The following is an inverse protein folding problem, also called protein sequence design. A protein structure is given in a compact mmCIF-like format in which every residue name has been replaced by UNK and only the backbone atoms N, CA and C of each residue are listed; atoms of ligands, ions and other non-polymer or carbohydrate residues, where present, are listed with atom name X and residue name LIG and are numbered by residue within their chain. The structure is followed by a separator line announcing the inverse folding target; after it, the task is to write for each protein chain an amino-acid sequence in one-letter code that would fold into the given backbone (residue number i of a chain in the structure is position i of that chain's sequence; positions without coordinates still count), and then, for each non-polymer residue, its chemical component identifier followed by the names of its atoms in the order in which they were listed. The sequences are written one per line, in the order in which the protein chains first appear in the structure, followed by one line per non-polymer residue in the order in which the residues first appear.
data_IF_079188102788
#
_entry.id   IF_079188102788
#
_cell.length_a   1.000
_cell.length_b   1.000
_cell.length_c   1.000
_cell.angle_alpha   90.00
_cell.angle_beta   90.00
_cell.angle_gamma   90.00
#
_symmetry.space_group_name_H-M   'P 1'
#
loop_
_entity.id
_entity.type
_entity.pdbx_description
1 polymer ?
#
# COMPACT_ATOMS: atom_id res chain seq x y z
N UNK A 1 -7.11 12.60 14.91
CA UNK A 1 -7.90 11.75 13.36
C UNK A 1 -8.79 12.59 12.88
N UNK A 2 -9.25 13.24 12.01
CA UNK A 2 -10.79 13.92 11.95
C UNK A 2 -11.65 13.10 11.99
N UNK A 3 -12.41 13.30 12.49
CA UNK A 3 -13.73 12.30 12.72
C UNK A 3 -14.62 12.16 11.22
N UNK A 4 -14.68 13.12 10.63
CA UNK A 4 -15.42 13.04 9.25
C UNK A 4 -14.68 13.41 8.31
N UNK A 5 -14.43 12.62 7.34
CA UNK A 5 -13.54 12.71 6.07
C UNK A 5 -13.92 12.45 4.93
N UNK A 6 -13.73 13.28 3.69
CA UNK A 6 -14.30 13.07 2.18
C UNK A 6 -13.84 13.75 0.96
N UNK A 7 -13.64 13.49 -0.41
CA UNK A 7 -13.20 13.91 -1.31
C UNK A 7 -14.49 13.61 -2.32
N UNK A 8 -14.69 14.41 -3.31
CA UNK A 8 -15.58 14.50 -4.25
C UNK A 8 -14.93 13.59 -5.63
N UNK A 9 -15.19 13.24 -6.41
CA UNK A 9 -15.28 12.61 -7.71
C UNK A 9 -14.41 13.27 -8.99
N UNK A 10 -14.98 14.51 -8.84
CA UNK A 10 -14.35 15.98 -9.27
C UNK A 10 -13.96 16.93 -8.57
N UNK A 11 -12.69 17.72 -9.06
CA UNK A 11 -12.53 18.97 -8.86
C UNK A 11 -13.14 19.98 -9.27
N UNK A 12 -14.18 20.20 -10.39
CA UNK A 12 -15.31 21.21 -11.59
C UNK A 12 -16.10 20.34 -11.92
N UNK A 13 -17.01 20.77 -11.96
CA UNK A 13 -17.90 20.06 -13.02
C UNK A 13 -18.98 21.69 -13.84
N UNK A 14 -19.38 21.17 -15.18
CA UNK A 14 -20.19 22.12 -15.58
C UNK A 14 -21.35 22.47 -15.28
N UNK A 15 -22.68 23.09 -15.20
CA UNK A 15 -23.70 23.48 -15.27
C UNK A 15 -24.49 22.03 -15.92
N UNK A 16 -25.16 21.40 -14.87
CA UNK A 16 -26.13 20.40 -15.32
C UNK A 16 -25.54 18.85 -14.91
N UNK A 17 -24.04 19.15 -14.54
CA UNK A 17 -23.51 17.93 -14.66
C UNK A 17 -23.08 17.05 -12.77
N UNK A 18 -24.02 15.61 -12.44
CA UNK A 18 -23.64 15.43 -11.03
C UNK A 18 -21.71 15.10 -10.87
N UNK A 19 -21.87 15.60 -9.39
CA UNK A 19 -20.87 15.71 -8.49
C UNK A 19 -21.18 14.72 -7.19
N UNK A 20 -20.21 13.60 -7.27
CA UNK A 20 -20.39 12.60 -6.49
C UNK A 20 -19.47 12.55 -4.91
N UNK A 21 -19.80 13.11 -3.67
CA UNK A 21 -18.82 13.01 -2.43
C UNK A 21 -18.73 11.56 -1.68
N UNK A 22 -18.18 10.85 -1.47
CA UNK A 22 -17.45 10.01 -0.64
C UNK A 22 -17.18 10.54 0.66
N UNK A 23 -17.71 10.22 1.89
CA UNK A 23 -17.83 10.62 2.99
C UNK A 23 -17.45 9.34 3.88
N UNK A 24 -16.72 9.31 4.91
CA UNK A 24 -16.29 8.39 5.82
C UNK A 24 -16.73 8.98 7.19
N UNK A 25 -17.25 8.06 8.44
CA UNK A 25 -17.38 8.91 9.01
C UNK A 25 -16.95 7.40 9.93
N UNK A 26 -15.63 8.06 10.80
CA UNK A 26 -15.01 7.12 11.85
C UNK A 26 -16.43 6.34 12.47
N UNK A 27 -16.81 6.89 13.42
CA UNK A 27 -17.65 6.15 14.04
C UNK A 27 -19.27 5.72 13.73
N UNK A 28 -19.39 5.97 12.79
CA UNK A 28 -20.81 5.58 11.89
C UNK A 28 -22.04 7.03 12.28
N UNK A 29 -21.32 8.13 12.46
CA UNK A 29 -22.37 8.81 13.13
C UNK A 29 -23.07 9.63 12.19
N UNK A 30 -23.92 10.43 12.51
CA UNK A 30 -24.59 10.97 11.25
C UNK A 30 -24.02 12.82 10.99
N UNK A 31 -24.18 12.48 9.41
CA UNK A 31 -23.15 14.25 9.66
C UNK A 31 -24.49 15.19 8.50
N UNK A 32 -24.33 16.10 8.69
CA UNK A 32 -24.88 17.48 8.41
C UNK A 32 -24.30 17.90 6.89
N UNK A 33 -24.98 17.71 5.70
CA UNK A 33 -24.10 18.05 4.00
C UNK A 33 -25.53 19.78 4.01
N UNK A 34 -24.22 20.70 3.68
CA UNK A 34 -24.24 22.12 3.37
C UNK A 34 -23.70 22.40 2.18
N UNK A 35 -24.38 22.97 0.94
CA UNK A 35 -24.26 23.26 -0.08
C UNK A 35 -23.91 24.79 -0.20
N UNK A 36 -22.73 25.58 -0.10
CA UNK A 36 -22.97 26.67 0.70
C UNK A 36 -21.60 27.51 -0.93
N UNK A 37 -22.38 29.02 -0.92
CA UNK A 37 -21.82 29.45 -2.09
C UNK A 37 -20.44 30.30 -1.50
N UNK A 38 -19.53 30.34 -1.62
CA UNK A 38 -18.26 30.89 -0.78
C UNK A 38 -17.54 32.11 -1.64
N UNK A 39 -18.03 33.18 -1.33
CA UNK A 39 -18.20 34.67 -1.33
C UNK A 39 -16.63 34.85 -1.15
N UNK A 40 -15.73 34.76 0.03
CA UNK A 40 -14.98 35.13 0.15
C UNK A 40 -14.13 34.29 1.47
N UNK A 41 -13.20 33.61 0.86
CA UNK A 41 -12.52 32.43 1.49
C UNK A 41 -11.31 32.73 3.02
N UNK A 42 -10.92 34.20 2.96
CA UNK A 42 -9.84 34.73 3.32
C UNK A 42 -10.30 34.72 5.16
N UNK A 43 -9.16 33.98 6.01
CA UNK A 43 -9.98 34.05 7.67
C UNK A 43 -8.96 35.15 7.80
N UNK A 44 -7.81 35.79 7.20
CA UNK A 44 -6.98 36.86 7.84
C UNK A 44 -7.51 37.83 8.88
N UNK A 45 -7.62 38.35 10.16
CA UNK A 45 -8.47 39.62 11.10
C UNK A 45 -8.10 40.44 10.55
N UNK A 46 -6.66 40.75 9.31
CA UNK A 46 -7.16 42.24 8.68
C UNK A 46 -7.21 42.05 7.16
N UNK A 47 -8.24 40.85 7.09
CA UNK A 47 -8.66 40.87 5.72
C UNK A 47 -10.05 41.09 5.55
N UNK A 48 -10.66 40.67 4.28
CA UNK A 48 -12.33 40.99 4.15
C UNK A 48 -12.67 40.23 4.91
N UNK A 49 -12.55 38.97 5.30
CA UNK A 49 -13.21 38.05 6.59
C UNK A 49 -13.77 37.06 5.26
N UNK A 50 -13.91 36.14 6.19
CA UNK A 50 -14.59 34.53 5.46
C UNK A 50 -16.14 35.05 5.65
N UNK A 51 -16.77 34.94 4.28
CA UNK A 51 -17.92 34.88 3.86
C UNK A 51 -18.55 33.94 2.90
N UNK A 52 -19.99 33.42 3.36
CA UNK A 52 -20.11 32.41 2.72
C UNK A 52 -21.73 32.24 2.67
N UNK A 53 -22.72 32.11 1.60
CA UNK A 53 -23.91 31.78 1.54
C UNK A 53 -24.58 30.89 1.42
N UNK A 54 -25.43 30.01 1.93
CA UNK A 54 -25.67 28.91 2.02
C UNK A 54 -27.17 28.80 1.12
N UNK A 55 -27.01 27.57 0.12
CA UNK A 55 -27.61 27.18 -1.02
C UNK A 55 -28.58 26.46 -0.52
N UNK A 56 -30.04 26.87 -0.92
CA UNK A 56 -30.91 25.57 -1.22
C UNK A 56 -30.78 24.42 -2.06
N UNK A 57 -30.26 23.65 -1.30
CA UNK A 57 -29.99 22.41 -2.40
C UNK A 57 -30.95 21.41 -1.68
N UNK A 58 -30.96 20.46 -2.62
CA UNK A 58 -31.55 18.99 -2.20
C UNK A 58 -30.53 18.22 -1.55
N UNK A 59 -29.69 18.11 -1.21
CA UNK A 59 -28.91 17.14 -0.74
C UNK A 59 -28.06 17.72 0.20
N UNK A 60 -28.79 19.02 0.91
CA UNK A 60 -28.42 20.26 2.29
C UNK A 60 -29.64 19.24 3.32
N UNK A 61 -29.32 18.06 4.06
CA UNK A 61 -29.51 17.46 5.16
C UNK A 61 -28.86 16.52 5.77
N UNK A 62 -29.34 15.89 7.04
CA UNK A 62 -28.71 14.66 7.70
C UNK A 62 -28.43 13.57 7.01
N UNK A 63 -27.10 12.81 6.70
CA UNK A 63 -26.96 11.43 5.91
C UNK A 63 -26.28 10.59 7.35
N UNK A 64 -26.82 9.37 7.52
CA UNK A 64 -26.37 8.55 8.03
C UNK A 64 -24.96 8.02 7.68
N UNK A 65 -23.73 8.40 8.78
CA UNK A 65 -22.41 7.83 8.27
C UNK A 65 -21.70 6.81 8.49
N UNK A 66 -21.15 6.08 7.66
CA UNK A 66 -20.45 4.84 7.08
C UNK A 66 -18.97 4.93 7.74
N UNK A 67 -18.59 3.97 8.63
CA UNK A 67 -17.16 3.77 8.59
C UNK A 67 -16.62 3.06 7.30
N UNK A 68 -15.77 3.91 6.68
CA UNK A 68 -15.88 3.17 5.01
C UNK A 68 -14.33 3.81 4.92
N UNK A 69 -13.20 2.45 5.25
CA UNK A 69 -11.65 2.77 4.95
C UNK A 69 -11.36 3.11 3.25
N UNK A 70 -11.01 4.03 3.24
CA UNK A 70 -9.83 4.80 2.28
C UNK A 70 -8.90 3.91 2.33
N UNK A 71 -8.03 3.61 1.68
CA UNK A 71 -7.05 2.72 1.43
C UNK A 71 -5.97 3.45 0.68
N UNK A 72 -5.22 4.56 1.52
CA UNK A 72 -4.12 5.53 1.02
C UNK A 72 -3.00 5.09 0.10
N UNK A 73 -2.70 5.87 -1.25
CA UNK A 73 -1.95 5.14 -2.09
C UNK A 73 -2.54 4.41 -3.24
N UNK A 74 -1.47 4.69 -4.48
CA UNK A 74 -1.76 3.74 -5.06
C UNK A 74 -0.98 2.36 -5.61
N UNK A 75 -1.93 1.37 -5.93
CA UNK A 75 -1.22 0.25 -6.05
C UNK A 75 -2.10 -0.64 -6.93
N UNK A 76 -1.49 -2.13 -7.54
CA UNK A 76 -2.38 -2.37 -8.90
C UNK A 76 -2.66 -3.68 -8.36
N UNK A 77 -4.06 -3.73 -8.83
CA UNK A 77 -5.12 -5.12 -8.51
C UNK A 77 -5.39 -6.14 -9.55
N UNK A 78 -4.68 -7.15 -9.27
CA UNK A 78 -5.13 -7.96 -10.56
C UNK A 78 -6.06 -8.97 -9.87
N UNK A 79 -7.36 -8.95 -10.15
CA UNK A 79 -8.20 -10.35 -9.75
C UNK A 79 -7.92 -11.59 -9.69
N UNK A 80 -8.71 -12.54 -8.74
CA UNK A 80 -8.38 -13.67 -8.81
C UNK A 80 -8.34 -14.22 -9.80
N UNK A 81 -6.97 -14.73 -10.17
CA UNK A 81 -6.94 -15.75 -11.45
C UNK A 81 -5.94 -17.03 -11.09
N UNK A 82 -6.34 -18.16 -11.60
CA UNK A 82 -5.97 -19.97 -10.75
C UNK A 82 -4.82 -19.72 -11.14
N UNK A 83 -4.15 -19.03 -12.48
CA UNK A 83 -3.09 -18.99 -12.86
C UNK A 83 -1.98 -18.09 -12.41
N UNK A 84 -1.94 -18.00 -11.06
CA UNK A 84 -1.34 -16.56 -10.17
C UNK A 84 -1.15 -18.10 -9.11
N UNK A 85 -2.14 -19.09 -8.91
CA UNK A 85 -1.79 -20.11 -7.67
C UNK A 85 -0.82 -20.97 -8.29
N UNK A 86 0.37 -20.56 -8.46
CA UNK A 86 1.23 -21.46 -8.71
C UNK A 86 2.27 -22.44 -7.31
N UNK A 87 2.94 -22.94 -7.70
CA UNK A 87 3.75 -24.17 -7.20
C UNK A 87 5.34 -23.68 -6.58
N UNK A 88 5.89 -23.24 -7.66
CA UNK A 88 7.19 -22.35 -7.87
C UNK A 88 6.91 -21.09 -8.33
N UNK A 89 7.79 -20.33 -7.90
CA UNK A 89 7.37 -18.82 -8.34
C UNK A 89 8.75 -18.26 -8.75
N UNK A 90 9.21 -16.79 -9.47
CA UNK A 90 9.99 -15.84 -9.21
C UNK A 90 8.99 -14.48 -9.40
N UNK A 91 9.36 -13.61 -8.10
CA UNK A 91 9.13 -11.98 -8.11
C UNK A 91 10.25 -11.37 -8.24
N UNK A 92 10.05 -10.77 -9.18
CA UNK A 92 11.10 -9.35 -9.61
C UNK A 92 10.15 -7.99 -9.68
N UNK A 93 11.26 -7.11 -8.96
CA UNK A 93 10.40 -5.76 -9.17
C UNK A 93 12.39 -4.73 -9.06
N UNK A 94 11.65 -3.58 -9.64
CA UNK A 94 12.15 -2.33 -9.44
C UNK A 94 11.54 -0.97 -8.04
N UNK A 95 11.70 -1.16 -6.91
CA UNK A 95 11.52 -0.33 -6.07
C UNK A 95 12.03 0.81 -5.59
N UNK A 96 11.43 1.57 -5.07
CA UNK A 96 11.56 3.13 -4.35
C UNK A 96 11.37 3.25 -3.24
N UNK A 97 11.73 2.42 -2.02
CA UNK A 97 11.22 2.59 -0.75
C UNK A 97 11.01 4.13 -0.22
N UNK A 98 10.00 4.69 0.47
CA UNK A 98 10.00 6.13 0.65
C UNK A 98 9.82 6.14 1.95
N UNK A 99 8.89 4.90 2.82
CA UNK A 99 8.94 4.64 4.34
C UNK A 99 9.10 3.15 4.86
N UNK A 100 10.25 2.71 4.42
CA UNK A 100 10.70 1.11 4.82
C UNK A 100 10.50 1.27 6.75
N UNK A 101 10.15 2.03 7.30
CA UNK A 101 9.96 2.15 9.16
C UNK A 101 8.68 1.58 8.78
N UNK A 102 7.85 2.06 8.16
CA UNK A 102 6.29 1.82 8.62
C UNK A 102 5.27 0.41 8.67
N UNK A 103 6.12 -0.40 8.84
CA UNK A 103 6.75 -1.96 9.02
C UNK A 103 5.92 -2.31 7.94
N UNK A 104 5.21 -3.76 7.84
CA UNK A 104 5.15 -4.97 7.17
C UNK A 104 3.83 -3.93 5.94
N UNK A 105 5.10 -4.30 4.70
CA UNK A 105 4.48 -3.18 3.20
C UNK A 105 4.72 -4.56 2.30
N UNK A 106 3.67 -4.12 1.33
CA UNK A 106 3.56 -5.66 0.28
C UNK A 106 4.09 -5.16 -0.60
N UNK A 107 4.82 -5.55 -1.72
CA UNK A 107 5.59 -5.24 -2.98
C UNK A 107 4.77 -6.42 -3.93
N UNK A 108 5.05 -7.20 -3.93
CA UNK A 108 4.58 -8.58 -4.92
C UNK A 108 3.37 -9.39 -4.16
N UNK A 109 2.41 -9.52 -3.86
CA UNK A 109 1.60 -10.34 -3.04
C UNK A 109 0.95 -10.54 -4.14
N UNK A 110 0.31 -12.34 -3.88
CA UNK A 110 -0.73 -13.51 -3.56
C UNK A 110 -0.75 -13.82 -2.41
N UNK A 111 -1.49 -13.12 -1.54
CA UNK A 111 -0.93 -13.37 -0.30
C UNK A 111 -2.76 -13.18 0.17
N UNK A 112 -3.18 -14.47 1.44
CA UNK A 112 -4.40 -14.57 2.54
C UNK A 112 -3.93 -14.00 3.80
N UNK A 113 -4.01 -13.10 4.41
CA UNK A 113 -3.47 -12.71 5.52
C UNK A 113 -4.34 -14.04 6.83
N UNK A 114 -5.73 -13.91 6.82
CA UNK A 114 -6.81 -14.45 7.44
C UNK A 114 -5.93 -16.03 7.47
N UNK A 115 -6.07 -16.67 6.38
CA UNK A 115 -5.79 -18.29 6.27
C UNK A 115 -4.45 -18.80 6.38
N UNK A 116 -3.08 -17.50 5.81
CA UNK A 116 -2.15 -17.60 5.68
C UNK A 116 -1.61 -18.47 5.28
N UNK A 117 -2.40 -17.94 3.65
CA UNK A 117 -2.10 -18.96 2.40
C UNK A 117 -1.51 -18.18 1.38
N UNK A 118 -0.34 -18.74 0.36
CA UNK A 118 -0.01 -18.27 -0.81
C UNK A 118 1.53 -17.80 -0.33
N UNK A 119 1.46 -16.41 -0.96
CA UNK A 119 3.24 -16.28 -1.61
C UNK A 119 3.38 -14.58 -1.59
N UNK A 120 4.65 -14.11 -1.09
CA UNK A 120 4.62 -13.30 -1.55
C UNK A 120 6.10 -12.34 -1.60
N UNK A 121 6.38 -10.58 -1.67
CA UNK A 121 7.50 -10.24 -1.51
C UNK A 121 7.44 -9.07 -0.99
N UNK A 122 7.45 -8.74 0.33
CA UNK A 122 7.57 -7.93 1.29
C UNK A 122 8.74 -7.03 1.40
N UNK A 123 8.30 -5.84 2.07
CA UNK A 123 9.30 -5.23 3.13
C UNK A 123 8.96 -5.56 4.50
N UNK A 124 9.61 -6.20 5.48
CA UNK A 124 8.99 -6.75 7.06
C UNK A 124 9.27 -5.48 8.05
N UNK A 125 9.01 -6.32 9.00
CA UNK A 125 8.84 -5.00 10.31
C UNK A 125 10.46 -4.38 10.69
N UNK A 126 11.08 -5.62 9.97
CA UNK A 126 12.42 -4.70 10.58
C UNK A 126 12.93 -3.67 9.04
N UNK A 127 12.28 -3.39 8.33
CA UNK A 127 12.73 -2.36 7.17
C UNK A 127 13.93 -3.46 6.20
N UNK A 128 13.66 -4.78 6.10
CA UNK A 128 13.98 -5.78 5.41
C UNK A 128 13.76 -6.39 4.17
N UNK A 129 14.12 -6.29 3.03
CA UNK A 129 12.97 -8.01 1.64
C UNK A 129 13.02 -8.53 2.62
N UNK A 130 11.79 -9.38 2.19
CA UNK A 130 11.54 -10.43 2.63
C UNK A 130 10.38 -11.46 2.13
N UNK A 131 10.84 -12.62 1.71
CA UNK A 131 9.74 -13.36 0.82
C UNK A 131 8.93 -14.33 1.75
N UNK A 132 7.53 -14.35 1.61
CA UNK A 132 6.92 -15.27 2.44
C UNK A 132 5.55 -16.26 2.17
N UNK A 133 6.17 -17.72 2.15
CA UNK A 133 5.38 -18.86 1.37
C UNK A 133 4.00 -19.11 2.80
N UNK A 134 2.98 -19.55 2.85
CA UNK A 134 2.53 -20.21 3.57
C UNK A 134 1.35 -21.10 3.12
N UNK A 135 0.89 -22.37 3.74
CA UNK A 135 0.40 -23.28 3.04
C UNK A 135 -1.11 -23.61 3.69
N UNK A 136 -1.91 -22.20 4.47
CA UNK A 136 -2.86 -22.32 4.66
C UNK A 136 -3.52 -23.52 5.52
N UNK A 137 -2.21 -23.97 6.84
CA UNK A 137 -3.04 -24.77 7.97
C UNK A 137 -2.44 -23.75 9.18
N UNK A 138 -1.95 -22.94 9.13
CA UNK A 138 -0.92 -21.75 10.05
C UNK A 138 0.74 -21.87 9.82
N UNK A 139 1.02 -23.04 8.82
CA UNK A 139 2.81 -22.93 8.64
C UNK A 139 3.19 -21.62 7.39
N UNK A 140 4.19 -21.08 8.33
CA UNK A 140 4.43 -19.77 7.16
C UNK A 140 6.03 -19.82 7.37
N UNK A 141 6.71 -19.75 6.24
CA UNK A 141 7.94 -19.66 6.01
C UNK A 141 8.20 -18.12 5.48
N UNK A 142 9.40 -17.75 6.11
CA UNK A 142 9.51 -16.14 6.43
C UNK A 142 10.63 -15.92 6.08
N UNK A 143 11.72 -15.80 4.73
CA UNK A 143 13.17 -15.68 4.71
C UNK A 143 13.44 -14.00 4.82
N UNK A 144 14.52 -13.64 5.22
CA UNK A 144 14.49 -12.16 5.13
C UNK A 144 15.76 -11.77 4.42
N UNK A 145 15.92 -10.93 3.97
CA UNK A 145 17.42 -10.37 3.62
C UNK A 145 18.19 -10.25 4.94
N UNK A 146 18.11 -9.49 6.08
CA UNK A 146 18.85 -9.04 6.80
C UNK A 146 19.18 -7.70 7.13
N UNK A 147 18.95 -7.43 5.77
CA UNK A 147 19.73 -5.81 5.35
C UNK A 147 18.74 -4.60 5.18
N UNK A 148 18.55 -4.05 5.67
CA UNK A 148 17.75 -2.89 5.83
C UNK A 148 17.48 -1.86 4.48
N UNK A 149 16.34 -2.09 3.70
CA UNK A 149 16.35 -1.30 2.68
C UNK A 149 16.51 0.39 3.28
N UNK A 150 17.05 0.72 2.69
CA UNK A 150 17.25 2.57 2.92
C UNK A 150 16.37 3.06 1.71
N UNK A 151 15.73 4.28 2.95
CA UNK A 151 15.02 5.43 1.86
C UNK A 151 15.37 5.74 0.91
N UNK A 152 14.51 5.99 -0.16
CA UNK A 152 14.23 6.77 -1.27
C UNK A 152 16.28 6.29 -2.36
N UNK A 153 15.76 5.23 -2.27
CA UNK A 153 17.42 4.26 -3.15
C UNK A 153 16.26 3.54 -3.77
N UNK A 154 16.74 3.50 -4.83
CA UNK A 154 16.06 2.47 -5.97
C UNK A 154 16.93 1.11 -5.53
N UNK A 155 16.30 0.19 -5.55
CA UNK A 155 16.49 -1.17 -5.69
C UNK A 155 16.28 -2.31 -6.94
N UNK A 156 16.66 -3.40 -7.32
CA UNK A 156 16.26 -4.54 -8.06
C UNK A 156 16.02 -5.47 -6.77
N UNK A 157 14.67 -6.28 -6.51
CA UNK A 157 14.48 -6.80 -5.62
C UNK A 157 13.95 -8.12 -6.56
N UNK A 158 14.72 -9.70 -6.08
CA UNK A 158 14.03 -10.84 -5.80
C UNK A 158 13.60 -11.52 -5.19
N UNK A 159 12.85 -12.52 -5.79
CA UNK A 159 12.57 -13.95 -4.40
C UNK A 159 12.08 -14.93 -5.91
N UNK A 160 12.63 -16.00 -5.12
CA UNK A 160 12.33 -17.28 -5.88
C UNK A 160 12.14 -18.56 -5.43
N UNK A 161 10.99 -19.46 -5.44
CA UNK A 161 10.97 -20.65 -4.79
C UNK A 161 10.55 -21.49 -5.92
N UNK A 162 11.45 -22.90 -5.72
CA UNK A 162 11.67 -23.87 -6.23
C UNK A 162 10.37 -25.07 -5.62
N UNK A 163 9.46 -25.41 -5.69
CA UNK A 163 8.42 -26.71 -4.89
C UNK A 163 9.18 -27.73 -5.09
N UNK A 164 10.31 -28.10 -5.92
CA UNK A 164 10.88 -29.16 -6.75
C UNK A 164 12.44 -29.74 -5.70
N UNK A 165 12.74 -28.70 -5.30
CA UNK A 165 14.02 -28.61 -4.35
C UNK A 165 13.99 -27.84 -3.10
N UNK A 166 12.73 -27.55 -2.84
CA UNK A 166 12.38 -26.48 -1.43
C UNK A 166 13.50 -25.26 -1.53
N UNK A 167 14.15 -25.22 -2.82
CA UNK A 167 15.03 -23.92 -2.61
C UNK A 167 14.15 -22.79 -2.80
N UNK A 168 14.18 -21.76 -1.59
CA UNK A 168 14.25 -20.18 -1.70
C UNK A 168 15.53 -19.35 -1.38
N UNK A 169 15.46 -18.69 -2.58
CA UNK A 169 16.22 -17.42 -2.97
C UNK A 169 15.78 -16.32 -2.75
N UNK A 170 16.51 -15.33 -2.06
CA UNK A 170 16.33 -13.84 -1.67
C UNK A 170 17.29 -12.69 -2.13
N UNK A 171 16.98 -11.90 -3.27
CA UNK A 171 18.20 -11.19 -3.71
C UNK A 171 17.48 -9.56 -3.25
N UNK A 172 18.43 -8.56 -3.08
CA UNK A 172 18.20 -7.47 -3.06
C UNK A 172 19.85 -6.84 -3.78
N UNK A 173 19.35 -5.91 -4.59
CA UNK A 173 21.33 -5.02 -4.84
C UNK A 173 20.39 -3.40 -5.12
N UNK A 174 20.59 -1.96 -4.25
CA UNK A 174 20.71 -1.12 -4.73
C UNK A 174 21.05 -0.41 -6.25
N UNK A 175 20.33 -0.11 -7.06
CA UNK A 175 20.59 0.46 -7.93
C UNK A 175 21.45 1.66 -8.12
N UNK A 176 22.63 1.74 -8.39
CA UNK A 176 23.49 2.98 -8.47
C UNK A 176 23.40 3.56 -9.91
N UNK A 177 22.50 4.94 -10.04
CA UNK A 177 22.02 5.46 -10.61
C UNK A 177 21.96 7.01 -10.57
N UNK A 178 22.26 8.03 -11.34
CA UNK A 178 22.74 9.42 -11.13
C UNK A 178 21.85 9.95 -10.64
N UNK A 179 20.63 9.30 -10.28
CA UNK A 179 18.79 9.79 -9.87
C UNK A 179 18.72 9.17 -8.42
N UNK A 180 19.76 8.20 -7.82
CA UNK A 180 19.90 7.45 -6.68
C UNK A 180 20.81 8.53 -5.76
N UNK A 181 20.45 9.51 -5.19
CA UNK A 181 20.52 10.57 -4.19
C UNK A 181 20.83 11.80 -4.68
N UNK A 182 20.33 12.03 -6.02
CA UNK A 182 20.26 13.38 -6.57
C UNK A 182 21.26 14.14 -6.74
N UNK A 183 21.20 14.63 -7.81
CA UNK A 183 22.68 15.73 -7.75
C UNK A 183 24.27 14.72 -8.32
N UNK A 184 24.36 13.65 -9.05
CA UNK A 184 25.26 12.82 -9.11
C UNK A 184 25.98 12.14 -7.99
N UNK A 185 25.65 12.25 -6.76
CA UNK A 185 26.02 12.44 -5.11
C UNK A 185 25.63 10.68 -4.64
N UNK A 186 25.71 9.84 -5.88
CA UNK A 186 24.83 8.69 -5.50
C UNK A 186 25.84 7.51 -4.88
N UNK A 187 26.99 7.90 -4.43
CA UNK A 187 28.26 7.26 -4.20
C UNK A 187 28.60 7.15 -2.51
N UNK A 188 27.26 7.40 -1.65
CA UNK A 188 27.43 7.88 -0.20
C UNK A 188 27.25 6.13 0.37
N UNK A 189 26.32 5.04 -0.41
CA UNK A 189 26.03 3.67 -0.18
C UNK A 189 27.09 3.22 -1.12
N UNK A 190 28.19 2.79 -0.39
CA UNK A 190 28.39 1.26 -0.70
C UNK A 190 27.78 0.10 -0.81
N UNK A 191 27.15 0.03 -1.80
CA UNK A 191 26.42 -1.02 -2.77
C UNK A 191 26.86 -3.06 -1.87
N UNK A 192 27.91 -3.20 -1.57
CA UNK A 192 28.27 -4.34 -0.18
C UNK A 192 27.44 -3.55 0.84
N UNK A 193 27.41 -2.68 1.69
CA UNK A 193 26.17 -2.49 2.77
C UNK A 193 25.36 -2.66 2.66
N UNK A 194 24.07 -2.90 1.22
CA UNK A 194 22.73 -3.13 1.22
C UNK A 194 22.47 -4.39 0.08
N UNK A 195 23.83 -4.83 -0.30
CA UNK A 195 23.00 -5.80 -1.17
C UNK A 195 22.83 -6.79 -0.62
N UNK A 196 22.32 -7.75 -0.69
CA UNK A 196 22.25 -9.23 -0.06
C UNK A 196 21.57 -9.95 -0.69
N UNK A 197 22.05 -11.27 -0.78
CA UNK A 197 21.25 -12.54 -1.29
C UNK A 197 21.52 -13.69 -0.71
N UNK A 198 20.74 -14.16 0.13
CA UNK A 198 19.99 -15.35 0.97
C UNK A 198 19.64 -16.59 0.39
N UNK A 199 19.91 -17.49 0.78
CA UNK A 199 19.08 -18.70 0.32
C UNK A 199 18.82 -19.31 1.87
N UNK A 200 17.81 -20.37 1.54
CA UNK A 200 16.92 -21.49 2.07
C UNK A 200 16.60 -22.72 1.69
N UNK A 201 16.26 -23.37 2.76
CA UNK A 201 15.54 -25.19 2.00
C UNK A 201 14.13 -25.12 2.29
N UNK A 202 13.52 -24.47 2.36
CA UNK A 202 12.11 -25.29 2.82
C UNK A 202 11.30 -26.03 2.05
N UNK A 203 10.31 -27.48 2.63
CA UNK A 203 9.47 -27.79 1.72
C UNK A 203 8.18 -27.57 1.97
N UNK A 204 7.85 -25.91 2.53
CA UNK A 204 6.61 -25.91 2.27
C UNK A 204 5.77 -24.83 1.23
N UNK A 205 5.37 -25.87 0.92
CA UNK A 205 4.25 -25.13 -0.73
C UNK A 205 3.36 -23.84 -0.44
N UNK A 206 3.13 -23.13 -1.56
CA UNK A 206 2.26 -22.28 -0.97
C UNK A 206 0.95 -22.52 -1.41
N UNK A 207 -0.16 -22.42 -0.88
CA UNK A 207 -1.53 -22.50 -0.82
C UNK A 207 -2.15 -22.26 -1.83
N UNK A 208 -3.05 -22.53 -2.87
CA UNK A 208 -3.91 -21.70 -3.76
C UNK A 208 -4.71 -20.69 -2.69
N UNK A 209 -5.44 -19.76 -3.30
CA UNK A 209 -6.24 -19.09 -2.44
C UNK A 209 -6.96 -17.82 -3.04
N UNK A 210 -8.00 -17.54 -2.79
CA UNK A 210 -8.87 -16.74 -3.77
C UNK A 210 -7.99 -15.18 -3.51
N UNK A 211 -7.09 -14.94 -2.81
CA UNK A 211 -6.98 -13.00 -2.78
C UNK A 211 -6.60 -12.95 -3.97
N UNK A 212 -6.92 -11.70 -4.64
CA UNK A 212 -6.13 -10.77 -5.37
C UNK A 212 -4.75 -11.11 -5.98
N UNK A 213 -4.04 -10.90 -6.82
CA UNK A 213 -2.76 -10.35 -6.64
C UNK A 213 -2.58 -8.70 -6.34
N UNK A 214 -1.54 -8.84 -5.71
CA UNK A 214 -1.48 -7.18 -5.39
C UNK A 214 -0.21 -6.57 -5.81
N UNK A 215 0.45 -5.41 -6.28
CA UNK A 215 1.17 -4.53 -6.60
C UNK A 215 1.24 -3.30 -5.80
N UNK A 216 2.65 -3.22 -4.75
CA UNK A 216 2.51 -2.19 -3.97
C UNK A 216 1.72 -1.71 -2.90
N UNK A 217 1.11 -3.56 -2.14
CA UNK A 217 0.08 -3.39 -1.53
C UNK A 217 0.17 -4.75 -1.17
N UNK A 218 -0.68 -5.32 0.30
CA UNK A 218 -1.02 -6.28 0.93
C UNK A 218 -2.32 -6.42 1.39
N UNK A 219 -2.92 -7.72 1.43
CA UNK A 219 -4.05 -8.18 2.89
C UNK A 219 -3.10 -7.87 3.72
N UNK A 220 -3.74 -7.59 4.89
CA UNK A 220 -3.55 -7.55 6.41
C UNK A 220 -4.60 -7.39 7.07
N UNK A 221 -4.63 -8.69 8.06
CA UNK A 221 -6.06 -9.39 9.10
C UNK A 221 -6.17 -8.07 10.07
N UNK A 222 -5.33 -7.02 9.89
CA UNK A 222 -5.19 -6.05 11.39
C UNK A 222 -6.16 -5.05 11.29
N UNK A 223 -6.94 -5.61 12.31
CA UNK A 223 -8.26 -4.24 12.53
C UNK A 223 -7.47 -2.63 13.05
N UNK A 224 -6.60 -2.82 13.35
CA UNK A 224 -5.91 -1.44 13.35
C UNK A 224 -5.57 -0.39 12.27
N UNK A 225 -6.01 -1.26 11.05
CA UNK A 225 -6.20 -0.21 9.76
C UNK A 225 -4.50 0.22 9.25
N UNK A 226 -3.59 0.14 9.82
CA UNK A 226 -2.53 0.49 9.54
C UNK A 226 -1.42 -0.52 8.23
N UNK A 227 -1.63 0.52 6.90
CA UNK A 227 -1.14 -0.24 5.79
C UNK A 227 0.00 1.29 5.50
#
# INVERSE_FOLDING_TARGET
MLRITGYSDKYSAFPGEKVKFYVNAEKNENYDVQIVRLIHGDTNPEGPGYKEEEIGAQCNKTYQGKNQRIHGGSYVVIPQDDRLNTTSFTLQAYIFPTTPEKGRQGILTKWNDKTKSGYGLFVDENECLSVIIGDGTGQVMNLSSEKKLMRKVWYLVAASYDADTGKVKLYQEPCVTPTNGGLGMSLLHPADETTSFVEATNNLKPRANDAPFLMAACTLNDRSGRN
#
